data_IF_392240479951
#
_entry.id   IF_392240479951
#
_cell.length_a   1.000
_cell.length_b   1.000
_cell.length_c   1.000
_cell.angle_alpha   90.00
_cell.angle_beta   90.00
_cell.angle_gamma   90.00
#
_symmetry.space_group_name_H-M   'P 1'
#
loop_
_entity.id
_entity.type
_entity.pdbx_description
1 polymer ?
#
# COMPACT_ATOMS: atom_id res chain seq x y z
N UNK A 1 -5.17 32.12 -6.78
CA UNK A 1 -4.45 31.15 -7.13
C UNK A 1 -5.02 30.08 -7.37
N UNK A 2 -4.75 29.44 -8.38
CA UNK A 2 -5.59 28.53 -8.52
C UNK A 2 -4.97 26.83 -8.28
N UNK A 3 -5.70 26.18 -7.36
CA UNK A 3 -4.86 24.93 -6.80
C UNK A 3 -4.58 24.02 -8.04
N UNK A 4 -2.84 24.12 -8.82
CA UNK A 4 -2.77 23.67 -9.93
C UNK A 4 -2.81 22.05 -9.90
N UNK A 5 -4.35 21.80 -10.61
CA UNK A 5 -4.95 20.13 -10.31
C UNK A 5 -3.44 18.89 -11.47
N UNK A 6 -2.57 18.91 -10.09
CA UNK A 6 -1.78 18.24 -10.08
C UNK A 6 -1.99 17.15 -11.26
N UNK A 7 -1.39 16.73 -12.15
CA UNK A 7 -1.72 15.89 -12.93
C UNK A 7 -1.97 14.36 -12.51
N UNK A 8 -2.77 13.60 -12.24
CA UNK A 8 -2.91 12.26 -11.32
C UNK A 8 -2.02 11.50 -12.02
N UNK A 9 -1.16 10.68 -10.93
CA UNK A 9 -0.06 10.04 -11.37
C UNK A 9 -0.89 8.64 -12.43
N UNK A 10 -0.13 8.28 -13.22
CA UNK A 10 -0.98 7.14 -14.25
C UNK A 10 -1.30 6.11 -12.93
N UNK A 11 -2.11 5.47 -12.52
CA UNK A 11 -2.53 4.47 -11.80
C UNK A 11 -1.52 3.27 -12.14
N UNK A 12 -1.49 2.55 -10.88
CA UNK A 12 -0.91 1.40 -10.56
C UNK A 12 -1.33 0.39 -11.03
N UNK A 13 -0.61 -0.45 -11.79
CA UNK A 13 -1.22 -1.92 -11.96
C UNK A 13 -1.32 -2.66 -10.94
N UNK A 14 -2.07 -3.57 -10.20
CA UNK A 14 -2.12 -4.20 -9.04
C UNK A 14 -2.43 -5.99 -9.41
N UNK A 15 -1.70 -6.46 -9.08
CA UNK A 15 -1.96 -8.12 -9.57
C UNK A 15 -3.54 -8.43 -8.78
N UNK A 16 -4.16 -9.53 -9.50
CA UNK A 16 -5.51 -9.76 -8.75
C UNK A 16 -5.56 -10.84 -7.80
N UNK A 17 -4.26 -11.48 -7.51
CA UNK A 17 -4.16 -11.82 -6.32
C UNK A 17 -2.96 -10.91 -5.51
N UNK A 18 -3.13 -11.20 -4.10
CA UNK A 18 -1.76 -10.54 -3.35
C UNK A 18 -1.85 -11.33 -2.38
N UNK A 19 -0.95 -11.86 -2.00
CA UNK A 19 -0.35 -12.65 -0.79
C UNK A 19 -0.20 -12.23 0.32
N UNK A 20 -0.50 -12.59 1.62
CA UNK A 20 0.46 -11.41 2.53
C UNK A 20 1.85 -12.21 2.71
N UNK A 21 2.47 -13.25 2.07
CA UNK A 21 4.03 -13.94 2.34
C UNK A 21 4.63 -13.08 1.21
N UNK A 22 4.50 -12.53 0.10
CA UNK A 22 4.79 -11.59 -0.41
C UNK A 22 5.51 -10.27 -0.08
N UNK A 23 6.27 -10.59 0.91
CA UNK A 23 6.42 -9.29 1.77
C UNK A 23 7.30 -8.08 1.13
N UNK A 24 7.99 -8.47 -0.15
CA UNK A 24 9.20 -7.82 -0.87
C UNK A 24 7.68 -6.46 -1.71
N UNK A 25 6.65 -7.22 -1.66
CA UNK A 25 5.91 -6.69 -2.83
C UNK A 25 4.93 -5.51 -1.73
N UNK A 26 4.77 -6.16 -0.76
CA UNK A 26 3.92 -5.27 0.14
C UNK A 26 5.01 -4.31 1.22
N UNK A 27 6.23 -4.30 1.23
CA UNK A 27 6.72 -2.86 1.82
C UNK A 27 6.44 -1.86 0.58
N UNK A 28 6.42 -1.77 -0.32
CA UNK A 28 5.81 -0.77 -1.19
C UNK A 28 5.45 -0.10 -0.66
N UNK A 29 4.02 -0.34 0.38
CA UNK A 29 3.09 0.05 0.34
C UNK A 29 3.00 0.76 1.67
N UNK A 30 3.88 0.19 2.35
CA UNK A 30 4.40 1.00 3.36
C UNK A 30 5.74 1.91 3.38
N UNK A 31 5.53 3.12 4.09
CA UNK A 31 6.96 4.10 4.15
C UNK A 31 7.70 3.76 5.51
N UNK A 32 8.72 4.27 5.78
CA UNK A 32 9.56 4.15 6.79
C UNK A 32 9.04 4.26 7.95
N UNK A 33 7.81 4.80 8.64
CA UNK A 33 7.27 4.95 9.52
C UNK A 33 6.72 3.55 9.98
N UNK A 34 6.18 2.85 9.19
CA UNK A 34 5.72 1.45 9.29
C UNK A 34 4.13 1.60 9.27
N UNK A 35 3.18 2.97 8.52
CA UNK A 35 2.04 2.81 8.42
C UNK A 35 1.67 2.64 6.66
N UNK A 36 0.36 2.12 7.05
CA UNK A 36 -0.33 1.49 5.50
C UNK A 36 -0.59 2.66 4.51
N UNK A 37 0.35 2.91 3.37
CA UNK A 37 0.39 4.18 2.64
C UNK A 37 -1.56 4.35 2.12
N UNK A 38 -1.45 5.49 2.36
CA UNK A 38 -2.80 6.07 1.58
C UNK A 38 -3.17 5.95 0.08
N UNK A 39 -4.43 5.47 -0.01
CA UNK A 39 -4.44 5.83 -1.72
C UNK A 39 -3.94 6.64 -3.10
N UNK A 40 -4.50 7.84 -2.12
CA UNK A 40 -4.13 9.05 -2.79
C UNK A 40 -2.38 9.32 -3.19
N UNK A 41 -1.64 8.57 -2.18
CA UNK A 41 -0.10 8.28 -3.11
C UNK A 41 0.16 7.37 -3.89
N UNK A 42 -0.63 6.16 -3.33
CA UNK A 42 0.00 4.85 -4.16
C UNK A 42 -0.69 4.66 -5.30
N UNK A 43 -1.41 5.51 -5.86
CA UNK A 43 -2.55 5.58 -7.29
C UNK A 43 -3.15 4.54 -7.37
N UNK A 44 -3.60 3.34 -6.51
CA UNK A 44 -4.27 2.49 -6.74
C UNK A 44 -5.90 2.75 -6.36
N UNK A 45 -6.55 1.21 -6.69
CA UNK A 45 -7.97 1.77 -7.13
C UNK A 45 -8.44 1.01 -5.51
N UNK A 46 -9.84 1.61 -4.83
CA UNK A 46 -10.23 1.19 -3.95
C UNK A 46 -10.22 -0.57 -3.77
N UNK A 47 -10.62 -1.13 -4.82
CA UNK A 47 -10.40 -2.14 -4.42
C UNK A 47 -8.98 -3.29 -3.99
N UNK A 48 -7.56 -2.65 -4.83
CA UNK A 48 -7.04 -3.01 -4.43
C UNK A 48 -6.16 -2.84 -3.26
N UNK A 49 -6.54 -1.47 -2.71
CA UNK A 49 -6.09 -0.83 -1.40
C UNK A 49 -6.33 -1.51 -0.58
N UNK A 50 -7.94 -1.88 -0.23
CA UNK A 50 -8.41 -3.49 0.27
C UNK A 50 -7.89 -4.47 0.24
N UNK A 51 -7.22 -4.62 -0.59
CA UNK A 51 -7.15 -6.35 -0.76
C UNK A 51 -5.34 -6.21 0.06
N UNK A 52 -4.78 -5.08 -0.55
CA UNK A 52 -3.19 -5.22 0.31
C UNK A 52 -3.31 -4.65 1.46
N UNK A 53 -4.08 -4.04 2.10
CA UNK A 53 -5.03 -3.57 3.58
C UNK A 53 -4.80 -4.90 4.35
N UNK A 54 -5.33 -5.95 3.84
CA UNK A 54 -5.73 -7.40 4.21
C UNK A 54 -4.87 -7.43 4.17
N UNK A 55 -4.09 -7.87 2.88
CA UNK A 55 -2.24 -8.75 3.17
C UNK A 55 -1.57 -8.52 4.24
N UNK A 56 -1.09 -6.89 4.29
CA UNK A 56 -0.56 -6.15 5.27
C UNK A 56 -0.48 -6.43 6.80
N UNK A 57 -2.33 -6.42 6.81
CA UNK A 57 -2.57 -6.99 8.44
C UNK A 57 -2.28 -8.19 9.01
N UNK A 58 -2.27 -9.08 8.13
CA UNK A 58 -2.29 -10.95 7.91
C UNK A 58 -0.32 -10.55 7.87
N UNK A 59 0.27 -9.87 7.14
CA UNK A 59 1.51 -10.88 7.52
C UNK A 59 1.73 -9.91 8.84
N UNK A 60 1.63 -8.99 9.47
CA UNK A 60 2.12 -8.08 10.28
C UNK A 60 1.59 -9.12 11.24
N UNK A 61 0.59 -9.71 11.59
CA UNK A 61 -0.06 -10.34 12.44
C UNK A 61 1.10 -12.09 12.73
N UNK A 62 1.41 -12.72 11.59
CA UNK A 62 2.62 -13.26 11.35
C UNK A 62 3.77 -13.16 11.44
N UNK A 63 4.12 -11.30 12.06
CA UNK A 63 5.57 -11.32 12.20
C UNK A 63 6.31 -10.57 10.95
N UNK A 64 6.00 -11.05 10.13
CA UNK A 64 6.78 -11.05 8.57
C UNK A 64 6.82 -9.07 8.50
N UNK A 65 6.01 -8.34 8.81
CA UNK A 65 5.91 -7.07 9.01
C UNK A 65 5.63 -6.16 9.92
N UNK A 66 6.56 -5.15 10.19
CA UNK A 66 6.37 -4.31 11.23
C UNK A 66 5.08 -4.02 11.30
N UNK A 67 4.72 -3.46 12.80
CA UNK A 67 3.29 -2.56 12.98
C UNK A 67 4.01 -0.99 13.02
N UNK A 68 5.30 -0.64 13.67
CA UNK A 68 5.80 0.39 13.88
C UNK A 68 7.23 0.14 13.62
N UNK A 69 8.27 1.20 12.50
CA UNK A 69 9.38 1.26 12.29
C UNK A 69 10.19 2.41 12.31
N UNK A 70 11.14 2.88 12.80
CA UNK A 70 11.66 3.96 13.49
C UNK A 70 11.47 5.05 12.33
#
# INVERSE_FOLDING_TARGET
MPRRFQRRRPRQVVPDYVDWKDVEYLRQFIPERGKIMPRRISGITAKDQRRIATAIKRARTMAMLPFVSE
#
